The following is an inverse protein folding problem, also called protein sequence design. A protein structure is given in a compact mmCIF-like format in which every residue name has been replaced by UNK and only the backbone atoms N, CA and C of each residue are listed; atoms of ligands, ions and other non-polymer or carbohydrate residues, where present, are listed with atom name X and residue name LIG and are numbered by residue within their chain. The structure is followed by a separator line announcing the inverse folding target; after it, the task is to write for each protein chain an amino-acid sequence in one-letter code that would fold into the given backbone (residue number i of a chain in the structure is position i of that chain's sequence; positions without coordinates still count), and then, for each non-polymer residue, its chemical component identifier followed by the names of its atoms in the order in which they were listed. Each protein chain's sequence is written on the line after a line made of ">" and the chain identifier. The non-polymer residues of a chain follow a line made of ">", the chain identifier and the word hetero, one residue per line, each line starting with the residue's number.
data_IF_877969972319
#
_entry.id   IF_877969972319
#
_cell.length_a   1.000
_cell.length_b   1.000
_cell.length_c   1.000
_cell.angle_alpha   90.00
_cell.angle_beta   90.00
_cell.angle_gamma   90.00
#
_symmetry.space_group_name_H-M   'P 1'
#
loop_
_entity.id
_entity.type
_entity.pdbx_description
1 polymer ?
#
# COMPACT_ATOMS: atom_id res chain seq x y z
N UNK A 1 -10.38 -28.83 -4.03
CA UNK A 1 -8.78 -28.42 -4.42
C UNK A 1 -8.51 -27.07 -3.60
N UNK A 2 -7.07 -27.05 -3.29
CA UNK A 2 -6.60 -26.46 -2.46
C UNK A 2 -5.65 -25.04 -2.93
N UNK A 3 -5.99 -24.13 -3.25
CA UNK A 3 -5.05 -22.69 -3.84
C UNK A 3 -4.31 -22.08 -2.91
N UNK A 4 -2.82 -22.06 -3.26
CA UNK A 4 -2.01 -21.61 -2.53
C UNK A 4 -1.44 -19.64 -2.22
N UNK A 5 -2.15 -18.99 -1.89
CA UNK A 5 -1.84 -17.94 -2.07
C UNK A 5 -0.73 -16.98 -0.47
N UNK A 6 0.00 -16.38 -1.10
CA UNK A 6 1.11 -15.92 -0.46
C UNK A 6 0.89 -13.86 -0.73
N UNK A 7 1.28 -13.27 -0.07
CA UNK A 7 1.21 -12.37 0.41
C UNK A 7 1.46 -11.19 1.20
N UNK A 8 1.24 -9.71 0.86
CA UNK A 8 1.20 -8.66 1.99
C UNK A 8 0.47 -8.97 2.77
N UNK A 9 1.13 -8.36 4.05
CA UNK A 9 -0.14 -8.14 5.49
C UNK A 9 -1.14 -7.23 5.25
N UNK A 10 -0.81 -6.30 4.04
CA UNK A 10 -1.86 -4.95 4.57
C UNK A 10 -3.03 -5.19 3.81
N UNK A 11 -3.89 -5.85 2.45
CA UNK A 11 -4.53 -6.78 1.91
C UNK A 11 -5.23 -7.37 2.67
N UNK A 12 -4.08 -8.36 3.66
CA UNK A 12 -4.70 -9.63 4.38
C UNK A 12 -6.03 -9.67 4.89
N UNK A 13 -6.81 -8.84 5.66
CA UNK A 13 -8.23 -8.36 6.41
C UNK A 13 -9.25 -8.77 5.14
N UNK A 14 -9.10 -8.17 3.69
CA UNK A 14 -9.72 -8.26 3.06
C UNK A 14 -9.54 -9.79 1.84
N UNK A 15 -8.54 -10.22 1.82
CA UNK A 15 -8.12 -11.18 1.06
C UNK A 15 -8.83 -12.54 1.87
N UNK A 16 -8.98 -12.31 3.21
CA UNK A 16 -9.89 -13.21 4.35
C UNK A 16 -10.99 -13.35 4.17
N UNK A 17 -11.88 -11.69 3.86
CA UNK A 17 -13.40 -11.71 3.75
C UNK A 17 -13.78 -12.39 2.75
N UNK A 18 -12.59 -12.08 1.16
CA UNK A 18 -12.93 -12.98 0.11
C UNK A 18 -13.30 -14.21 -0.59
N UNK A 19 -12.01 -14.85 0.50
CA UNK A 19 -11.49 -16.35 0.15
C UNK A 19 -12.93 -17.07 1.06
N UNK A 20 -13.36 -16.02 2.36
CA UNK A 20 -15.02 -17.08 3.10
C UNK A 20 -15.70 -16.58 2.09
N UNK A 21 -15.99 -15.61 1.56
CA UNK A 21 -17.18 -15.58 0.69
C UNK A 21 -16.84 -16.56 -0.46
N UNK A 22 -15.69 -16.36 -1.08
CA UNK A 22 -15.40 -17.22 -2.90
C UNK A 22 -16.07 -18.48 -2.01
N UNK A 23 -15.41 -19.32 -1.28
CA UNK A 23 -15.59 -20.73 -0.72
C UNK A 23 -17.28 -20.60 -0.31
N UNK A 24 -18.48 -19.85 0.04
CA UNK A 24 -19.63 -20.32 -0.14
C UNK A 24 -20.40 -20.26 -1.46
N UNK A 25 -19.89 -19.42 -2.47
CA UNK A 25 -20.17 -19.76 -3.87
C UNK A 25 -19.23 -21.08 -4.45
N UNK A 26 -18.32 -21.37 -4.65
CA UNK A 26 -17.44 -22.36 -4.86
C UNK A 26 -17.06 -23.44 -3.58
N UNK A 27 -17.67 -24.44 -3.77
CA UNK A 27 -17.24 -25.08 -2.37
C UNK A 27 -16.19 -26.29 -2.37
N UNK A 28 -16.41 -26.41 -4.35
CA UNK A 28 -15.19 -27.28 -4.36
C UNK A 28 -13.77 -26.46 -4.72
N UNK A 29 -13.38 -25.72 -4.36
CA UNK A 29 -11.77 -25.29 -4.89
C UNK A 29 -11.83 -23.96 -3.17
N UNK A 30 -10.65 -24.06 -2.33
CA UNK A 30 -10.19 -23.53 -1.30
C UNK A 30 -9.25 -22.57 -1.54
N UNK A 31 -9.42 -21.61 -0.92
CA UNK A 31 -7.56 -20.67 -1.26
C UNK A 31 -7.33 -20.50 0.34
N UNK A 32 -6.51 -20.64 0.38
CA UNK A 32 -5.02 -20.85 1.13
C UNK A 32 -4.55 -19.62 1.60
N UNK A 33 -4.65 -18.33 2.53
CA UNK A 33 -3.72 -17.18 2.56
C UNK A 33 -2.45 -17.06 3.46
N UNK A 34 -1.39 -16.53 3.32
CA UNK A 34 -0.76 -16.75 3.99
C UNK A 34 0.60 -15.24 4.06
N UNK A 35 0.34 -14.13 5.14
CA UNK A 35 0.43 -13.08 4.93
C UNK A 35 2.47 -13.09 5.10
N UNK A 36 2.86 -13.00 4.23
CA UNK A 36 4.71 -13.44 4.19
C UNK A 36 5.25 -12.08 4.01
N UNK A 37 4.72 -11.16 3.76
CA UNK A 37 5.07 -10.07 3.11
C UNK A 37 5.13 -10.01 1.51
N UNK A 38 5.56 -8.26 0.83
CA UNK A 38 5.50 -8.41 -0.73
C UNK A 38 6.49 -9.21 -1.56
N UNK A 39 7.65 -8.30 -0.49
CA UNK A 39 9.42 -9.23 -1.02
C UNK A 39 9.19 -10.69 -0.96
N UNK A 40 8.64 -11.37 -0.14
CA UNK A 40 8.67 -12.64 0.25
C UNK A 40 8.01 -13.46 -1.13
N UNK A 41 6.43 -13.19 -0.89
CA UNK A 41 5.47 -13.32 -1.79
C UNK A 41 5.89 -13.44 -3.19
N UNK A 42 6.49 -12.60 -4.21
CA UNK A 42 7.40 -12.30 -5.31
C UNK A 42 8.09 -13.63 -5.29
N UNK A 43 8.99 -13.75 -4.44
CA UNK A 43 10.27 -14.94 -4.29
C UNK A 43 9.37 -15.79 -4.12
N UNK A 44 8.25 -15.98 -3.80
CA UNK A 44 7.80 -17.78 -3.72
C UNK A 44 6.99 -17.89 -4.64
N UNK A 45 6.05 -16.61 -6.09
CA UNK A 45 6.17 -17.16 -7.34
C UNK A 45 6.84 -17.27 -8.25
N UNK A 46 7.85 -16.68 -7.87
CA UNK A 46 9.37 -16.57 -8.92
C UNK A 46 9.80 -17.59 -8.84
N UNK A 47 9.98 -18.85 -8.01
CA UNK A 47 10.22 -19.99 -6.91
C UNK A 47 9.31 -20.92 -7.64
N UNK A 48 7.94 -21.11 -8.12
CA UNK A 48 7.18 -21.63 -8.49
C UNK A 48 6.46 -21.97 -7.24
N UNK A 49 6.00 -21.49 -6.16
CA UNK A 49 5.84 -21.81 -4.95
C UNK A 49 4.55 -21.28 -4.96
N UNK A 50 3.35 -22.24 -4.67
CA UNK A 50 2.18 -21.45 -4.33
C UNK A 50 1.41 -21.40 -6.14
N UNK A 51 -0.05 -20.82 -5.79
CA UNK A 51 -0.91 -20.62 -6.99
C UNK A 51 -1.15 -19.35 -7.46
N UNK A 52 -1.16 -18.39 -6.22
CA UNK A 52 -1.05 -16.74 -6.07
C UNK A 52 -0.36 -16.19 -5.34
N UNK A 53 0.41 -15.10 -5.72
CA UNK A 53 1.09 -14.30 -4.69
C UNK A 53 0.44 -13.12 -4.87
N UNK A 54 1.16 -12.07 -3.86
CA UNK A 54 0.42 -10.33 -3.85
C UNK A 54 1.41 -9.98 -3.30
N UNK A 55 1.56 -8.43 -3.56
CA UNK A 55 1.95 -7.59 -3.23
C UNK A 55 1.77 -6.48 -3.66
N UNK A 56 2.47 -5.44 -2.97
CA UNK A 56 2.68 -3.73 -2.95
C UNK A 56 3.48 -2.60 -3.52
N UNK A 57 3.90 -3.64 -4.44
CA UNK A 57 5.29 -3.00 -5.30
C UNK A 57 4.86 -4.49 -6.06
N UNK A 58 5.16 -3.87 -7.60
CA UNK A 58 5.76 -4.56 -8.77
C UNK A 58 6.75 -5.17 -8.54
N UNK A 59 6.41 -6.70 -8.95
CA UNK A 59 8.07 -7.18 -9.03
C UNK A 59 9.38 -6.52 -9.73
N UNK A 60 10.28 -6.28 -9.10
CA UNK A 60 11.48 -5.62 -9.81
C UNK A 60 11.89 -6.32 -11.51
N UNK A 61 12.25 -5.98 -12.07
CA UNK A 61 12.23 -6.37 -13.50
C UNK A 61 13.62 -7.26 -13.78
N UNK A 62 14.25 -7.06 -12.80
CA UNK A 62 15.77 -8.12 -12.64
C UNK A 62 15.48 -9.26 -12.06
N UNK A 63 14.49 -9.33 -11.14
CA UNK A 63 13.86 -10.55 -10.49
C UNK A 63 13.29 -11.38 -11.44
N UNK A 64 12.35 -10.92 -12.52
CA UNK A 64 11.35 -11.46 -13.58
C UNK A 64 12.07 -12.30 -14.20
N UNK A 65 13.45 -11.06 -15.13
CA UNK A 65 14.48 -11.71 -16.21
C UNK A 65 14.89 -12.84 -15.44
N UNK A 66 15.63 -12.64 -14.24
CA UNK A 66 16.50 -14.00 -13.37
C UNK A 66 15.86 -15.04 -13.18
N UNK A 67 14.49 -15.11 -13.14
CA UNK A 67 13.60 -16.21 -12.61
C UNK A 67 12.92 -16.74 -14.23
N UNK A 68 13.46 -16.14 -15.07
CA UNK A 68 13.02 -16.63 -16.82
C UNK A 68 11.41 -17.12 -16.51
N UNK A 69 10.60 -16.31 -15.66
CA UNK A 69 9.14 -16.55 -15.67
C UNK A 69 8.29 -15.72 -16.06
N UNK A 70 6.57 -15.86 -16.83
CA UNK A 70 5.92 -14.58 -16.86
C UNK A 70 4.58 -14.55 -15.94
N UNK A 71 5.20 -13.76 -15.23
CA UNK A 71 4.08 -13.12 -14.23
C UNK A 71 3.32 -12.00 -14.48
N UNK A 72 2.02 -12.69 -14.74
CA UNK A 72 0.97 -11.18 -14.48
C UNK A 72 0.60 -10.39 -13.54
N UNK A 73 0.97 -9.23 -13.03
CA UNK A 73 1.02 -8.85 -11.92
C UNK A 73 -0.53 -7.42 -12.27
N UNK A 74 -1.80 -8.09 -11.74
CA UNK A 74 -2.78 -7.52 -11.63
C UNK A 74 -3.44 -6.98 -10.43
N UNK A 75 -3.85 -5.63 -10.47
CA UNK A 75 -4.22 -5.02 -9.56
C UNK A 75 -5.83 -5.47 -8.91
N UNK A 76 -5.54 -5.82 -7.29
CA UNK A 76 -6.35 -6.02 -6.76
C UNK A 76 -7.46 -4.90 -6.35
N UNK A 77 -6.73 -4.08 -5.34
CA UNK A 77 -7.29 -3.11 -4.92
C UNK A 77 -6.57 -1.65 -5.04
N UNK A 78 -7.00 -0.27 -4.52
CA UNK A 78 -6.45 0.37 -4.25
C UNK A 78 -6.23 0.40 -2.85
N UNK A 79 -4.90 1.07 -2.18
CA UNK A 79 -4.24 1.01 -1.08
C UNK A 79 -3.60 2.42 -0.98
N UNK A 80 -3.48 3.33 0.62
CA UNK A 80 -3.37 4.40 0.66
C UNK A 80 -1.98 4.29 1.97
N UNK A 81 -1.34 4.74 1.69
CA UNK A 81 -0.26 4.68 2.75
C UNK A 81 -0.61 5.94 3.84
N UNK A 82 -1.18 6.08 4.56
CA UNK A 82 -1.39 7.39 5.82
C UNK A 82 -0.07 7.60 7.07
N UNK A 83 0.07 9.30 6.77
CA UNK A 83 1.14 9.16 7.89
C UNK A 83 0.00 9.86 9.45
N UNK A 84 0.41 8.59 10.71
CA UNK A 84 -0.09 8.66 11.01
C UNK A 84 0.47 9.43 12.92
N UNK A 85 0.12 9.85 13.67
CA UNK A 85 0.89 10.59 14.79
C UNK A 85 -0.17 10.68 16.21
N UNK A 86 0.62 10.92 16.86
CA UNK A 86 0.03 10.83 18.56
C UNK A 86 0.99 12.04 19.14
N UNK A 87 -0.36 13.13 19.06
CA UNK A 87 0.02 14.52 19.69
C UNK A 87 -0.98 14.39 20.87
N UNK A 88 -0.72 13.99 21.92
CA UNK A 88 -1.68 14.07 23.01
C UNK A 88 -2.43 15.98 23.33
N UNK A 89 -3.35 16.25 23.69
CA UNK A 89 -4.15 17.55 23.71
C UNK A 89 -3.59 18.50 22.87
N UNK A 90 -3.26 18.20 21.46
CA UNK A 90 -3.16 19.17 20.27
C UNK A 90 -4.79 18.80 19.75
N UNK A 91 -5.41 20.06 19.37
CA UNK A 91 -6.39 20.05 18.46
C UNK A 91 -6.41 20.17 16.83
N UNK A 92 -6.89 20.16 15.90
CA UNK A 92 -6.87 20.28 14.71
C UNK A 92 -6.14 19.23 13.78
N UNK A 93 -6.22 19.40 12.27
CA UNK A 93 -5.84 18.32 11.42
C UNK A 93 -4.34 18.39 11.02
N UNK A 94 -3.22 18.30 11.55
CA UNK A 94 -1.94 17.72 11.37
C UNK A 94 -1.54 18.13 9.33
N UNK A 95 -1.11 19.12 9.36
CA UNK A 95 -0.47 19.46 7.73
C UNK A 95 0.82 19.04 7.33
N UNK A 96 1.53 18.20 6.41
CA UNK A 96 2.81 17.84 5.98
C UNK A 96 2.54 18.28 4.67
N UNK A 97 3.63 18.67 4.33
CA UNK A 97 4.50 18.70 2.93
C UNK A 97 5.33 17.46 2.70
N UNK A 98 5.37 16.72 1.30
CA UNK A 98 6.15 16.13 1.00
C UNK A 98 7.59 15.89 1.83
N UNK A 99 8.32 17.25 1.26
CA UNK A 99 9.83 17.39 2.26
C UNK A 99 9.74 17.31 3.39
N UNK A 100 8.84 17.97 4.57
CA UNK A 100 8.75 18.19 5.71
C UNK A 100 8.91 16.81 6.18
N UNK A 101 7.84 15.58 5.53
CA UNK A 101 7.55 14.25 6.03
C UNK A 101 8.99 13.69 6.17
N UNK A 102 9.74 14.07 4.47
CA UNK A 102 11.07 12.80 4.28
C UNK A 102 11.77 13.57 5.10
N UNK A 103 12.01 14.76 5.48
CA UNK A 103 13.21 15.36 6.39
C UNK A 103 12.98 14.59 8.13
N UNK A 104 11.40 14.15 8.26
CA UNK A 104 10.76 13.71 10.10
C UNK A 104 11.76 12.11 9.55
N UNK A 105 11.51 11.81 8.53
CA UNK A 105 11.74 10.19 8.10
C UNK A 105 13.19 10.30 8.01
N UNK A 106 13.79 11.12 7.46
CA UNK A 106 15.59 11.37 7.79
C UNK A 106 16.23 11.55 9.15
N UNK A 107 15.65 12.22 10.37
CA UNK A 107 15.43 12.36 11.64
C UNK A 107 16.47 14.07 11.68
N UNK A 108 16.39 14.93 10.41
CA UNK A 108 16.24 16.33 10.45
C UNK A 108 15.66 16.64 11.08
N UNK A 109 14.01 16.81 11.36
CA UNK A 109 13.58 17.22 11.68
C UNK A 109 12.87 16.28 13.05
N UNK A 110 13.47 16.96 14.18
CA UNK A 110 13.64 16.49 15.76
C UNK A 110 12.40 16.70 16.80
N UNK A 111 11.68 17.69 16.35
CA UNK A 111 10.98 18.32 17.76
C UNK A 111 9.64 18.57 17.04
N UNK A 112 8.32 18.62 16.92
CA UNK A 112 7.40 19.31 16.77
C UNK A 112 7.39 20.46 16.55
N UNK A 113 7.42 21.32 17.79
CA UNK A 113 7.63 22.47 17.61
C UNK A 113 9.05 23.35 16.15
N UNK A 114 9.57 22.21 15.66
CA UNK A 114 10.22 22.62 14.34
C UNK A 114 9.19 23.96 13.45
N UNK A 115 10.58 24.99 13.12
CA UNK A 115 10.06 25.52 12.14
C UNK A 115 9.46 25.81 10.56
N UNK A 116 9.72 24.02 10.56
CA UNK A 116 9.16 23.97 9.76
C UNK A 116 7.85 23.45 9.40
N UNK A 117 7.68 22.69 10.62
CA UNK A 117 6.26 22.14 11.09
C UNK A 117 5.07 23.52 11.62
N UNK A 118 5.81 24.33 12.19
CA UNK A 118 4.57 25.80 12.63
C UNK A 118 4.11 26.10 11.84
N UNK A 119 5.18 26.77 10.79
CA UNK A 119 4.68 27.57 9.57
C UNK A 119 3.68 26.95 8.38
N UNK A 120 3.59 25.25 8.81
CA UNK A 120 2.54 24.70 7.97
C UNK A 120 1.08 24.93 8.68
N UNK A 121 1.34 25.04 10.12
CA UNK A 121 0.31 24.37 10.56
C UNK A 121 -0.26 25.68 11.80
N UNK A 122 -0.40 27.13 11.64
CA UNK A 122 -0.02 28.23 12.49
C UNK A 122 -1.34 28.71 13.45
N UNK A 123 -2.13 27.59 13.15
CA UNK A 123 -3.34 27.89 14.20
C UNK A 123 -3.24 26.30 14.95
N UNK A 124 -2.03 25.83 15.17
CA UNK A 124 -1.55 24.98 16.23
C UNK A 124 -0.76 24.84 16.69
N UNK A 125 -0.80 24.97 18.08
CA UNK A 125 0.08 25.27 19.18
C UNK A 125 1.19 24.21 19.53
N UNK A 126 2.18 23.46 18.16
CA UNK A 126 2.72 22.67 18.04
C UNK A 126 3.69 22.09 19.52
N UNK A 127 4.09 21.50 20.47
CA UNK A 127 4.24 21.54 21.44
C UNK A 127 6.24 21.04 21.37
N UNK A 128 7.35 21.74 22.50
CA UNK A 128 8.50 21.14 21.84
C UNK A 128 8.74 19.62 22.54
N UNK A 129 8.20 18.92 21.76
CA UNK A 129 8.38 17.77 22.25
C UNK A 129 8.87 16.44 21.00
N UNK A 130 10.05 15.73 21.09
CA UNK A 130 10.59 14.80 20.43
C UNK A 130 9.69 14.16 19.78
N UNK A 131 10.02 14.19 18.21
CA UNK A 131 9.56 13.31 17.72
C UNK A 131 10.04 11.68 17.49
N UNK A 132 9.37 11.09 17.93
CA UNK A 132 9.59 9.56 17.48
C UNK A 132 9.04 9.17 16.30
N UNK A 133 10.22 8.53 15.24
CA UNK A 133 9.61 7.77 14.03
C UNK A 133 10.02 6.29 14.20
N UNK A 134 8.48 6.05 13.67
CA UNK A 134 8.31 4.40 13.67
C UNK A 134 8.08 3.85 12.01
N UNK A 135 8.82 3.08 11.68
CA UNK A 135 8.76 2.31 10.49
C UNK A 135 8.82 0.74 10.61
N UNK A 136 8.29 0.58 9.52
CA UNK A 136 8.16 -1.17 9.31
C UNK A 136 9.27 -1.73 9.00
N UNK A 137 9.82 -2.69 9.36
CA UNK A 137 11.01 -3.80 8.87
C UNK A 137 11.03 -3.90 7.37
N UNK A 138 12.08 -4.62 7.11
CA UNK A 138 12.67 -4.96 5.67
C UNK A 138 11.38 -5.64 5.09
N UNK A 139 11.19 -5.89 3.71
CA UNK A 139 10.62 -6.87 3.32
C UNK A 139 9.02 -6.19 3.02
N UNK A 140 8.84 -5.07 3.35
CA UNK A 140 7.15 -4.91 3.51
C UNK A 140 6.78 -3.55 1.97
N UNK A 141 5.77 -3.78 1.65
CA UNK A 141 5.16 -3.34 0.86
C UNK A 141 4.51 -1.56 0.95
N UNK A 142 4.33 -1.67 2.33
CA UNK A 142 4.65 0.09 3.18
C UNK A 142 5.42 0.32 3.08
N UNK A 143 6.58 0.11 3.22
CA UNK A 143 7.91 0.62 2.89
C UNK A 143 7.87 1.09 1.24
N UNK A 144 7.91 -0.23 0.46
CA UNK A 144 7.57 0.45 -1.04
C UNK A 144 7.46 1.81 -1.35
N UNK A 145 5.91 1.43 -0.62
CA UNK A 145 4.58 2.85 -1.29
C UNK A 145 5.23 3.84 -0.76
N UNK A 146 5.59 4.13 0.40
CA UNK A 146 5.95 5.49 1.22
C UNK A 146 7.42 6.05 0.71
N UNK A 147 8.02 5.17 0.71
CA UNK A 147 9.22 5.43 0.03
C UNK A 147 9.63 5.77 -1.17
N UNK A 148 8.93 5.61 -2.67
CA UNK A 148 8.33 5.85 -3.71
C UNK A 148 8.18 7.50 -3.69
N UNK A 149 6.80 7.58 -2.68
CA UNK A 149 6.69 9.25 -1.92
C UNK A 149 7.37 9.53 -2.13
N UNK A 150 8.32 9.17 -1.15
CA UNK A 150 9.79 10.24 -0.54
C UNK A 150 10.96 10.59 -1.26
N UNK A 151 11.27 9.60 -2.44
CA UNK A 151 12.22 9.53 -3.21
C UNK A 151 11.74 10.42 -4.39
N UNK A 152 10.36 10.64 -4.85
CA UNK A 152 9.90 11.52 -5.82
C UNK A 152 9.82 13.47 -5.34
N UNK A 153 9.62 13.36 -4.10
CA UNK A 153 9.32 15.09 -3.42
C UNK A 153 10.66 14.92 -2.60
N UNK A 154 11.66 14.28 -2.60
CA UNK A 154 12.87 14.55 -1.75
C UNK A 154 14.73 13.79 -2.21
N UNK A 155 15.15 15.03 -2.94
CA UNK A 155 16.29 14.50 -3.85
C UNK A 155 17.25 13.36 -2.52
N UNK A 156 17.23 14.14 -1.32
CA UNK A 156 18.35 13.90 0.23
C UNK A 156 17.47 12.43 -0.02
N UNK A 157 16.25 12.26 0.23
CA UNK A 157 15.86 10.97 1.11
C UNK A 157 16.27 9.96 -0.17
N UNK A 158 15.75 9.77 -1.43
CA UNK A 158 16.06 9.60 -2.57
C UNK A 158 18.06 8.55 -2.27
N UNK A 159 19.33 9.83 -1.87
CA UNK A 159 20.08 9.29 -1.94
C UNK A 159 20.39 8.53 -0.53
N UNK A 160 20.00 8.94 0.85
CA UNK A 160 20.25 8.29 1.48
C UNK A 160 19.32 6.90 2.16
N UNK A 161 18.08 6.99 1.74
CA UNK A 161 16.71 6.12 2.22
C UNK A 161 16.90 4.68 0.60
N UNK A 162 16.88 5.44 0.00
CA UNK A 162 16.53 4.95 -1.38
C UNK A 162 15.12 4.19 -1.74
N UNK A 163 14.94 4.59 -2.95
CA UNK A 163 13.42 3.85 -2.91
C UNK A 163 13.37 1.87 -3.09
N UNK A 164 12.75 0.92 -2.02
CA UNK A 164 12.59 0.00 -2.01
C UNK A 164 11.69 -0.37 -0.64
N UNK A 165 11.29 -1.42 -0.53
CA UNK A 165 10.58 -2.32 0.46
C UNK A 165 11.82 -2.54 1.56
N UNK A 166 13.22 -2.54 1.95
CA UNK A 166 13.88 -2.50 2.45
C UNK A 166 14.19 -0.98 3.00
N UNK A 167 13.55 0.25 2.79
CA UNK A 167 14.32 1.76 2.20
C UNK A 167 15.72 1.59 4.11
N UNK A 168 16.93 2.18 3.45
CA UNK A 168 17.60 2.16 4.78
C UNK A 168 17.34 3.82 5.57
N UNK A 169 16.34 3.20 6.61
CA UNK A 169 15.64 4.15 7.44
C UNK A 169 17.32 4.34 8.54
N UNK A 170 17.53 5.96 8.32
CA UNK A 170 18.60 6.73 8.72
C UNK A 170 18.09 6.93 10.32
N UNK A 171 17.33 6.97 10.76
CA UNK A 171 16.03 6.81 12.30
C UNK A 171 14.76 6.03 12.62
N UNK A 172 14.37 5.80 13.66
CA UNK A 172 13.55 5.34 13.75
C UNK A 172 13.36 3.94 14.36
N UNK A 173 12.43 3.71 15.15
CA UNK A 173 11.87 2.50 15.43
C UNK A 173 11.14 1.15 14.67
N UNK A 174 11.61 0.31 14.61
CA UNK A 174 11.08 -0.81 13.39
C UNK A 174 9.92 -1.86 14.26
N UNK A 175 8.77 -2.07 13.54
CA UNK A 175 8.11 -2.88 13.79
C UNK A 175 7.26 -4.08 12.79
N UNK A 176 6.86 -5.30 13.16
CA UNK A 176 7.07 -6.17 11.87
C UNK A 176 5.58 -6.18 11.29
N UNK A 177 4.99 -5.80 12.31
CA UNK A 177 3.00 -5.50 11.68
C UNK A 177 3.14 -3.98 11.49
N UNK A 178 1.97 -3.85 10.63
CA UNK A 178 1.61 -2.48 11.09
C UNK A 178 0.54 -2.46 12.61
N UNK A 179 -0.09 -3.42 12.85
CA UNK A 179 -0.97 -3.11 14.26
C UNK A 179 -0.11 -3.36 15.40
N UNK A 180 0.96 -3.48 15.05
CA UNK A 180 2.29 -3.31 16.43
C UNK A 180 3.00 -1.67 16.30
N UNK A 181 2.76 -1.49 15.44
CA UNK A 181 2.88 0.08 14.88
C UNK A 181 2.10 0.99 15.59
N UNK A 182 0.86 0.55 15.46
CA UNK A 182 -0.12 1.54 16.02
C UNK A 182 -0.33 1.63 17.19
N UNK A 183 -0.40 0.27 17.87
CA UNK A 183 -0.23 -0.17 18.97
C UNK A 183 0.96 0.65 19.79
N UNK A 184 1.80 0.65 19.62
CA UNK A 184 3.09 1.71 20.24
C UNK A 184 2.88 2.74 20.11
N UNK A 185 2.33 3.11 18.87
CA UNK A 185 1.84 5.02 18.43
C UNK A 185 0.99 5.46 19.84
N UNK A 186 0.15 5.09 19.99
CA UNK A 186 -0.97 5.18 20.88
C UNK A 186 -0.87 5.83 21.97
N UNK A 187 0.50 4.53 22.56
CA UNK A 187 1.27 4.92 24.02
C UNK A 187 2.43 6.03 23.94
N UNK A 188 3.05 6.22 22.92
CA UNK A 188 4.13 6.85 22.69
C UNK A 188 3.88 8.53 22.53
N UNK A 189 3.54 9.41 23.44
CA UNK A 189 3.49 10.93 22.86
C UNK A 189 4.76 11.28 22.09
N UNK A 190 4.43 11.99 21.05
CA UNK A 190 5.49 12.49 20.07
C UNK A 190 5.55 11.61 18.85
N UNK A 191 5.32 10.30 18.55
CA UNK A 191 5.53 9.47 17.38
C UNK A 191 4.72 10.12 16.28
N UNK A 192 5.75 9.58 15.51
CA UNK A 192 4.84 9.49 14.03
C UNK A 192 5.74 7.79 13.08
N UNK A 193 4.15 7.98 12.59
CA UNK A 193 4.33 6.67 11.77
C UNK A 193 3.47 6.57 10.36
N UNK A 194 3.57 4.90 10.62
CA UNK A 194 2.38 5.16 8.57
C UNK A 194 1.99 3.33 8.79
N UNK A 195 0.70 3.42 8.32
CA UNK A 195 0.01 2.79 8.11
C UNK A 195 -1.05 2.97 6.96
N UNK A 196 -1.25 1.78 6.88
CA UNK A 196 -2.74 1.61 5.69
C UNK A 196 -4.19 2.42 6.08
N UNK A 197 -4.59 3.13 4.88
CA UNK A 197 -6.03 3.91 5.73
C UNK A 197 -6.87 2.56 6.81
N UNK A 198 -7.22 1.82 6.46
CA UNK A 198 -8.27 0.96 6.89
C UNK A 198 -8.08 0.30 8.11
N UNK A 199 -6.80 0.31 8.47
CA UNK A 199 -6.19 0.16 9.98
C UNK A 199 -6.05 1.62 10.54
N UNK A 200 -5.78 2.50 9.88
CA UNK A 200 -5.71 3.81 10.37
C UNK A 200 -7.03 4.23 11.07
N UNK A 201 -8.19 4.00 10.20
CA UNK A 201 -9.41 4.50 10.81
C UNK A 201 -9.54 3.30 11.64
N UNK A 202 -9.83 2.11 11.75
CA UNK A 202 -10.11 1.08 12.44
C UNK A 202 -9.38 1.26 14.12
N UNK A 203 -8.66 1.65 13.91
CA UNK A 203 -7.70 2.13 15.06
C UNK A 203 -7.90 3.62 16.18
N UNK A 204 -8.74 3.88 15.79
CA UNK A 204 -8.97 5.57 15.44
C UNK A 204 -7.35 6.49 15.48
N UNK A 205 -6.71 6.23 15.02
CA UNK A 205 -5.08 7.71 15.00
C UNK A 205 -5.56 8.15 14.39
N UNK A 206 -4.41 9.32 14.93
CA UNK A 206 -5.03 10.60 14.25
C UNK A 206 -3.96 10.75 12.91
N UNK A 207 -4.41 10.67 11.78
CA UNK A 207 -3.98 10.67 10.31
C UNK A 207 -3.83 12.51 9.76
N UNK A 208 -2.56 12.93 9.22
CA UNK A 208 -1.78 14.00 8.91
C UNK A 208 -2.18 13.83 7.29
N UNK A 209 -3.38 15.47 6.95
CA UNK A 209 -3.18 15.61 5.42
C UNK A 209 -1.70 15.95 4.98
N UNK A 210 -2.12 15.80 3.96
CA UNK A 210 -0.59 15.60 2.98
C UNK A 210 -0.96 16.47 1.50
N UNK A 211 0.42 17.39 1.46
CA UNK A 211 0.35 18.26 0.49
C UNK A 211 0.67 17.87 -0.66
N UNK A 212 -0.29 17.39 -1.66
CA UNK A 212 -0.14 16.93 -2.99
C UNK A 212 0.42 17.36 -4.24
N UNK A 213 0.73 16.79 -5.51
CA UNK A 213 1.31 17.59 -6.55
C UNK A 213 0.65 18.58 -7.35
N UNK A 214 -0.60 19.18 -6.63
CA UNK A 214 -1.47 20.17 -7.61
C UNK A 214 -1.40 21.34 -5.83
N UNK A 215 -0.67 20.87 -5.36
CA UNK A 215 -0.37 22.23 -4.05
C UNK A 215 -1.46 21.65 -3.50
N UNK A 216 -2.50 20.84 -3.31
CA UNK A 216 -3.75 21.14 -1.79
C UNK A 216 -3.12 19.84 -1.15
N UNK A 217 -3.60 20.51 0.21
CA UNK A 217 -3.74 19.72 1.51
C UNK A 217 -4.54 18.52 1.31
N UNK A 218 -4.42 17.60 0.57
CA UNK A 218 -5.32 16.46 0.69
C UNK A 218 -5.59 15.58 2.40
N UNK A 219 -6.28 15.18 2.78
CA UNK A 219 -6.88 14.11 3.73
C UNK A 219 -7.13 12.68 3.09
N UNK A 220 -6.05 11.76 3.93
CA UNK A 220 -6.57 10.15 3.42
C UNK A 220 -7.80 9.86 3.08
N UNK A 221 -8.56 9.53 2.50
CA UNK A 221 -9.83 8.88 2.30
C UNK A 221 -9.75 7.96 1.05
N UNK A 222 -10.88 6.64 0.44
CA UNK A 222 -11.21 6.15 -0.22
C UNK A 222 -11.51 6.58 -1.14
N UNK A 223 -11.71 8.06 -0.99
CA UNK A 223 -12.34 8.87 -2.36
C UNK A 223 -10.92 9.51 -3.30
N UNK A 224 -10.25 9.95 -2.40
CA UNK A 224 -8.83 10.68 -2.61
C UNK A 224 -7.85 9.81 -3.26
N UNK A 225 -7.57 8.39 -2.60
CA UNK A 225 -7.52 7.32 -3.45
C UNK A 225 -7.46 7.15 -4.11
N UNK A 226 -9.08 6.66 -4.57
CA UNK A 226 -9.34 6.41 -6.18
C UNK A 226 -9.25 7.62 -6.93
N UNK A 227 -8.92 8.86 -6.63
CA UNK A 227 -8.74 10.05 -7.26
C UNK A 227 -7.37 10.17 -7.71
N UNK A 228 -6.20 9.57 -6.93
CA UNK A 228 -5.26 9.58 -7.18
C UNK A 228 -5.14 8.29 -8.69
N UNK A 229 -5.40 7.18 -8.53
CA UNK A 229 -5.48 6.46 -9.67
C UNK A 229 -6.32 6.43 -10.99
N UNK A 230 -7.48 7.56 -10.94
CA UNK A 230 -8.25 7.71 -12.03
C UNK A 230 -7.57 9.19 -12.55
N UNK A 231 -6.39 9.74 -11.73
CA UNK A 231 -5.39 10.91 -12.45
C UNK A 231 -4.32 10.81 -13.02
N UNK A 232 -3.78 9.13 -12.35
CA UNK A 232 -2.34 8.99 -12.48
C UNK A 232 -2.32 7.16 -13.45
N UNK A 233 -2.94 6.94 -12.98
CA UNK A 233 -3.08 4.82 -13.48
C UNK A 233 -3.94 4.69 -14.94
N UNK A 234 -4.81 5.86 -15.66
CA UNK A 234 -5.46 5.03 -16.39
C UNK A 234 -4.93 4.99 -17.95
N UNK A 235 -4.00 5.71 -18.51
CA UNK A 235 -3.82 6.05 -19.87
C UNK A 235 -2.67 5.41 -20.42
N UNK A 236 -1.81 5.02 -19.69
CA UNK A 236 -0.75 4.86 -20.44
C UNK A 236 0.36 3.50 -20.45
N UNK A 237 -0.61 2.68 -19.71
CA UNK A 237 0.19 1.10 -18.71
C UNK A 237 -0.32 0.28 -19.23
N UNK A 238 -0.56 -0.59 -20.08
CA UNK A 238 -0.85 -1.65 -20.72
C UNK A 238 -0.21 -2.81 -19.38
N UNK A 239 0.29 -3.18 -18.25
CA UNK A 239 1.08 -3.51 -17.78
C UNK A 239 0.52 -3.48 -16.10
N UNK A 240 -0.03 -2.43 -16.04
CA UNK A 240 -0.56 -2.17 -14.52
C UNK A 240 0.32 -1.61 -13.65
N UNK A 241 1.93 -1.60 -14.21
CA UNK A 241 3.20 -1.07 -13.54
C UNK A 241 3.50 0.59 -12.69
N UNK A 242 2.31 0.85 -13.28
CA UNK A 242 2.47 2.55 -13.31
C UNK A 242 2.36 3.06 -11.49
N UNK A 243 3.13 3.57 -10.90
CA UNK A 243 2.93 4.41 -9.59
C UNK A 243 1.96 5.31 -9.68
N UNK A 244 1.18 5.41 -8.54
CA UNK A 244 0.26 6.31 -7.79
C UNK A 244 0.63 7.55 -6.99
N UNK A 245 1.72 7.31 -6.10
CA UNK A 245 2.60 8.03 -5.55
C UNK A 245 2.89 9.75 -6.45
N UNK A 246 2.57 10.53 -5.45
CA UNK A 246 2.49 12.03 -6.35
C UNK A 246 1.63 11.88 -7.50
N UNK A 247 0.36 11.38 -7.62
CA UNK A 247 -0.21 11.58 -9.31
C UNK A 247 -0.63 12.81 -8.98
N UNK A 248 -1.34 13.37 -9.86
CA UNK A 248 -1.96 14.57 -10.11
C UNK A 248 -3.06 14.80 -10.04
N UNK A 249 -4.15 16.13 -10.20
CA UNK A 249 -4.80 16.38 -9.54
C UNK A 249 -5.76 16.50 -8.22
N UNK A 250 -5.75 17.53 -8.12
CA UNK A 250 -6.52 18.69 -6.77
C UNK A 250 -6.86 17.97 -5.82
N UNK A 251 -7.76 16.80 -6.11
CA UNK A 251 -8.22 15.47 -5.25
C UNK A 251 -7.26 14.39 -4.71
N UNK A 252 -6.08 14.26 -5.47
CA UNK A 252 -5.57 13.08 -5.47
C UNK A 252 -4.23 13.06 -4.30
N UNK A 253 -4.72 12.04 -3.29
CA UNK A 253 -4.33 11.67 -2.36
C UNK A 253 -2.65 11.17 -2.65
N UNK A 254 -1.66 12.09 -1.98
CA UNK A 254 -0.26 11.66 -2.74
C UNK A 254 0.77 10.55 -2.68
N UNK A 255 0.03 9.18 -1.67
CA UNK A 255 0.83 8.24 -0.81
C UNK A 255 -0.42 6.72 -1.34
N UNK A 256 -0.48 7.06 -2.63
CA UNK A 256 -1.74 6.01 -3.05
C UNK A 256 -0.63 4.91 -4.30
N UNK A 257 -1.30 3.79 -4.01
CA UNK A 257 -0.78 2.84 -4.93
C UNK A 257 -1.83 1.93 -5.40
N UNK A 258 -1.93 0.61 -6.51
CA UNK A 258 -2.36 -0.33 -5.92
C UNK A 258 -1.66 -1.31 -4.85
N UNK A 259 -2.59 -2.90 -4.91
CA UNK A 259 -1.80 -3.79 -4.58
C UNK A 259 -2.48 -4.86 -5.31
N UNK A 260 -1.30 -5.54 -5.60
CA UNK A 260 -1.27 -6.58 -7.01
C UNK A 260 -1.57 -7.71 -6.34
N UNK A 261 -2.35 -8.56 -7.00
CA UNK A 261 -2.23 -10.02 -7.41
C UNK A 261 -0.95 -10.45 -8.36
N UNK A 262 -0.05 -11.41 -7.89
CA UNK A 262 0.88 -11.83 -9.29
C UNK A 262 0.46 -13.37 -9.17
N UNK A 263 0.09 -13.70 -10.83
CA UNK A 263 -0.06 -14.46 -11.17
C UNK A 263 0.51 -15.37 -12.27
N UNK A 264 1.14 -16.59 -12.10
CA UNK A 264 1.85 -17.20 -13.16
C UNK A 264 0.74 -17.36 -14.16
N UNK A 265 1.72 -16.60 -15.83
CA UNK A 265 0.92 -16.76 -16.98
C UNK A 265 0.09 -17.73 -17.23
N UNK A 266 1.27 -18.86 -17.03
CA UNK A 266 0.83 -20.44 -17.30
C UNK A 266 0.91 -21.30 -15.92
N UNK A 267 -0.24 -21.63 -15.74
CA UNK A 267 -0.11 -23.09 -14.45
C UNK A 267 0.48 -23.99 -14.73
N UNK A 268 1.55 -24.90 -13.64
CA UNK A 268 2.12 -26.00 -13.78
C UNK A 268 0.83 -27.03 -14.09
N UNK A 269 -0.74 -26.72 -13.77
CA UNK A 269 -1.26 -27.96 -13.95
C UNK A 269 -2.65 -27.25 -14.77
N UNK A 270 -3.18 -27.81 -15.47
CA UNK A 270 -4.19 -26.59 -16.43
C UNK A 270 -5.67 -26.87 -15.19
N UNK A 271 -5.82 -27.66 -14.83
CA UNK A 271 -6.83 -27.46 -13.88
C UNK A 271 -6.77 -26.68 -12.31
N UNK A 272 -5.44 -26.48 -11.68
CA UNK A 272 -5.08 -25.08 -11.32
C UNK A 272 -5.28 -23.74 -11.97
N UNK A 273 -4.92 -23.78 -12.89
CA UNK A 273 -4.99 -22.77 -14.11
C UNK A 273 -6.23 -22.13 -13.79
N UNK A 274 -7.65 -23.46 -14.60
CA UNK A 274 -8.79 -23.05 -14.47
C UNK A 274 -9.45 -22.57 -12.63
N UNK A 275 -8.97 -22.94 -11.69
CA UNK A 275 -9.29 -22.98 -10.68
C UNK A 275 -9.24 -21.08 -10.17
N UNK A 276 -7.49 -20.88 -10.49
CA UNK A 276 -6.95 -19.92 -10.52
C UNK A 276 -8.34 -18.48 -11.13
N UNK A 277 -8.18 -19.11 -12.45
CA UNK A 277 -8.87 -18.10 -13.53
C UNK A 277 -10.17 -17.85 -13.02
N UNK A 278 -10.85 -18.70 -11.90
CA UNK A 278 -12.03 -18.73 -11.80
C UNK A 278 -12.07 -18.10 -10.43
N UNK A 279 -11.58 -17.40 -9.33
CA UNK A 279 -11.24 -16.83 -8.44
C UNK A 279 -10.97 -15.47 -8.55
N UNK A 280 -10.15 -15.06 -9.96
CA UNK A 280 -9.67 -14.21 -10.20
C UNK A 280 -11.14 -13.17 -10.55
N UNK A 281 -11.72 -14.07 -11.69
CA UNK A 281 -13.02 -13.69 -12.02
C UNK A 281 -13.81 -13.52 -10.73
N UNK A 282 -13.88 -13.60 -10.27
CA UNK A 282 -14.90 -13.63 -8.74
C UNK A 282 -14.24 -12.34 -7.82
N UNK A 283 -13.08 -12.64 -7.89
CA UNK A 283 -12.42 -11.51 -6.98
C UNK A 283 -12.61 -10.03 -7.96
N UNK A 284 -12.59 -10.18 -9.35
CA UNK A 284 -13.04 -8.09 -10.57
C UNK A 284 -14.63 -8.57 -10.66
N UNK A 285 -15.92 -9.17 -9.59
CA UNK A 285 -16.79 -9.17 -9.73
C UNK A 285 -17.33 -8.64 -8.22
N UNK A 286 -17.51 -10.31 -7.33
CA UNK A 286 -18.13 -10.03 -6.24
C UNK A 286 -17.35 -9.63 -5.03
N UNK A 287 -15.35 -9.17 -5.31
CA UNK A 287 -15.02 -9.47 -4.11
C UNK A 287 -14.51 -7.92 -4.18
N UNK A 288 -14.92 -6.93 -5.44
CA UNK A 288 -14.97 -5.47 -5.80
C UNK A 288 -15.76 -5.17 -4.89
N UNK A 289 -17.37 -5.51 -4.66
CA UNK A 289 -18.08 -5.10 -3.59
C UNK A 289 -17.92 -5.48 -2.62
N UNK A 290 -17.72 -6.53 -2.18
CA UNK A 290 -16.75 -6.64 -0.46
C UNK A 290 -15.88 -5.42 0.07
N UNK A 291 -14.79 -5.33 -1.22
CA UNK A 291 -13.95 -4.02 -1.08
C UNK A 291 -14.54 -2.99 -0.33
N UNK A 292 -15.33 -2.83 -1.72
CA UNK A 292 -16.40 -1.64 -1.40
C UNK A 292 -16.62 -1.43 -0.31
N UNK A 293 -17.74 -2.33 0.75
CA UNK A 293 -18.60 -2.30 1.81
C UNK A 293 -17.58 -2.20 2.91
N UNK A 294 -15.77 -2.96 2.81
CA UNK A 294 -15.45 -2.35 3.71
C UNK A 294 -14.72 -1.27 4.01
N UNK A 295 -14.54 -0.41 2.84
CA UNK A 295 -14.45 0.46 2.86
C UNK A 295 -12.45 0.77 1.61
N UNK A 296 -12.56 -0.42 1.38
CA UNK A 296 -11.55 -0.24 0.55
C UNK A 296 -11.83 0.70 -0.50
N UNK A 297 -10.54 1.16 -1.00
CA UNK A 297 -10.42 2.10 -2.28
C UNK A 297 -10.85 1.02 -3.67
N UNK A 298 -11.91 0.97 -4.36
CA UNK A 298 -11.91 0.21 -5.63
C UNK A 298 -11.43 0.39 -6.64
N UNK A 299 -11.19 -0.44 -7.70
CA UNK A 299 -10.54 -0.39 -9.04
C UNK A 299 -11.35 0.80 -9.60
N UNK A 300 -10.55 1.96 -10.12
CA UNK A 300 -11.97 2.66 -11.29
C UNK A 300 -12.34 1.83 -12.12
N UNK A 301 -13.47 2.04 -12.61
CA UNK A 301 -13.97 1.03 -13.81
C UNK A 301 -13.78 0.34 -15.34
N UNK A 302 -12.47 1.75 -15.48
CA UNK A 302 -11.43 1.77 -16.70
C UNK A 302 -10.83 0.55 -16.34
N UNK A 303 -9.84 0.79 -15.52
CA UNK A 303 -9.00 -0.10 -15.03
C UNK A 303 -9.67 -1.78 -14.56
N UNK A 304 -10.53 -1.56 -13.94
CA UNK A 304 -11.17 -2.78 -13.10
C UNK A 304 -11.64 -3.90 -14.69
N UNK A 305 -12.17 -3.06 -16.09
CA UNK A 305 -12.65 -3.95 -17.08
C UNK A 305 -11.19 -4.43 -18.24
N UNK A 306 -9.76 -3.19 -17.96
CA UNK A 306 -8.79 -4.01 -18.46
C UNK A 306 -8.13 -4.93 -17.73
N UNK A 307 -7.98 -5.24 -16.37
CA UNK A 307 -7.68 -6.03 -15.22
C UNK A 307 -8.41 -7.42 -15.21
N UNK A 308 -9.58 -7.68 -15.83
CA UNK A 308 -10.67 -8.17 -15.52
C UNK A 308 -9.96 -8.99 -17.15
N UNK A 309 -10.21 -8.39 -17.94
CA UNK A 309 -9.54 -9.08 -19.62
C UNK A 309 -8.45 -9.26 -19.41
N UNK A 310 -7.50 -9.16 -18.89
CA UNK A 310 -5.60 -9.99 -18.64
C UNK A 310 -6.01 -11.13 -17.71
N UNK A 311 -6.81 -11.05 -16.47
CA UNK A 311 -7.39 -12.12 -15.88
C UNK A 311 -8.05 -13.34 -16.49
N UNK A 312 -8.67 -13.34 -17.72
CA UNK A 312 -9.15 -14.15 -18.62
C UNK A 312 -8.15 -14.80 -19.22
N UNK A 313 -6.96 -14.21 -19.25
CA UNK A 313 -5.91 -15.28 -20.72
C UNK A 313 -5.23 -15.98 -19.24
N UNK A 314 -5.37 -16.38 -18.08
CA UNK A 314 -4.97 -17.04 -17.05
C UNK A 314 -5.25 -18.20 -17.72
N UNK A 315 -5.28 -19.68 -17.56
CA UNK A 315 -4.77 -20.93 -18.06
C UNK A 315 -3.95 -22.17 -17.64
#
# INVERSE_FOLDING_TARGET
>A
MVLVQTGSSMPEPLYKSWIDAYHKEAASTQVRYMPVGSAESARNILAGSGDLGGGDAPIPETQLHAANKSVLELPAVLIGIVAIYELPGIKGELKLTGPVLANIFLGRIKTWNDSALTRLNPDMNLPALPIRVFHRTDGKGSNYILSDYLCKVSPEFLAIAGRSESPKWPAGQSFQRSQELVNQLHSTPGAIGYTELNLAVSSGVRMASIKNAAGEFVKPSSQSIAAAASAGGGKKNEDFRVSLTNAPGKESYPISSFTWLYVPAVAPDPERGRAVAAYLKWVYTSGQKIAQEQGYATLPADVLAKVAAKASTVH
#
